data_IF_254540666199
#
_entry.id   IF_254540666199
#
_cell.length_a   1.000
_cell.length_b   1.000
_cell.length_c   1.000
_cell.angle_alpha   90.00
_cell.angle_beta   90.00
_cell.angle_gamma   90.00
#
_symmetry.space_group_name_H-M   'P 1'
#
loop_
_entity.id
_entity.type
_entity.pdbx_description
1 polymer ?
2 branched ?
3 non-polymer ?
4 water ?
#
# COMPACT_ATOMS: atom_id res chain seq x y z
N UNK A 1 26.05 -7.80 -8.30
CA UNK A 1 24.60 -7.67 -8.33
C UNK A 1 24.11 -6.40 -7.67
N UNK A 2 22.86 -6.04 -7.93
CA UNK A 2 22.23 -4.87 -7.32
C UNK A 2 22.14 -5.03 -5.81
N UNK A 3 22.17 -3.91 -5.08
CA UNK A 3 21.90 -3.95 -3.63
C UNK A 3 20.46 -4.41 -3.45
N UNK A 4 20.22 -5.26 -2.45
CA UNK A 4 18.86 -5.65 -2.08
C UNK A 4 18.06 -4.39 -1.66
N UNK A 5 16.73 -4.40 -1.87
CA UNK A 5 15.92 -3.18 -1.62
C UNK A 5 16.15 -2.56 -0.25
N UNK A 6 16.24 -3.40 0.79
CA UNK A 6 16.44 -2.90 2.17
C UNK A 6 17.88 -2.51 2.50
N UNK A 7 18.80 -2.79 1.57
CA UNK A 7 20.17 -2.30 1.65
C UNK A 7 20.36 -1.12 0.71
N UNK A 8 19.25 -0.48 0.36
CA UNK A 8 19.22 0.64 -0.57
C UNK A 8 18.20 1.63 0.00
N UNK A 9 16.92 1.34 -0.20
CA UNK A 9 15.87 2.03 0.56
C UNK A 9 16.06 1.82 2.07
N UNK A 10 15.69 2.82 2.86
CA UNK A 10 15.59 2.67 4.31
C UNK A 10 14.24 2.02 4.62
N UNK A 11 14.25 0.73 4.95
CA UNK A 11 13.02 -0.01 5.26
C UNK A 11 12.88 -0.32 6.75
N UNK A 12 13.49 0.51 7.57
CA UNK A 12 13.54 0.30 9.00
C UNK A 12 12.15 0.49 9.65
N UNK A 13 11.19 1.04 8.91
CA UNK A 13 9.83 1.13 9.42
C UNK A 13 8.79 0.48 8.50
N UNK A 14 9.19 -0.63 7.90
CA UNK A 14 8.29 -1.46 7.11
C UNK A 14 8.56 -2.92 7.42
N UNK A 15 7.54 -3.75 7.27
CA UNK A 15 7.75 -5.20 7.18
C UNK A 15 7.19 -5.63 5.85
N UNK A 16 7.59 -6.80 5.39
CA UNK A 16 7.17 -7.27 4.08
C UNK A 16 6.29 -8.48 4.22
N UNK A 17 5.09 -8.40 3.65
CA UNK A 17 4.14 -9.51 3.60
C UNK A 17 4.21 -10.22 2.23
N UNK A 18 4.43 -11.54 2.24
CA UNK A 18 4.70 -12.31 1.01
C UNK A 18 3.55 -13.24 0.57
N UNK A 19 3.55 -13.66 -0.73
CA UNK A 19 2.53 -14.55 -1.29
C UNK A 19 2.98 -16.03 -1.38
N UNK A 20 3.96 -16.42 -0.58
CA UNK A 20 4.30 -17.84 -0.48
C UNK A 20 3.19 -18.65 0.22
N UNK A 21 3.31 -19.96 0.21
CA UNK A 21 2.29 -20.85 0.76
C UNK A 21 1.93 -20.45 2.19
N UNK A 22 2.94 -20.10 2.98
CA UNK A 22 2.80 -19.76 4.40
C UNK A 22 2.56 -18.28 4.68
N UNK A 23 2.42 -17.48 3.62
CA UNK A 23 2.28 -16.02 3.77
C UNK A 23 3.29 -15.47 4.78
N UNK A 24 4.56 -15.80 4.52
CA UNK A 24 5.72 -15.41 5.34
C UNK A 24 5.82 -13.91 5.44
N UNK A 25 6.22 -13.41 6.59
CA UNK A 25 6.51 -11.99 6.73
C UNK A 25 7.98 -11.78 7.03
N UNK A 26 8.56 -10.78 6.40
CA UNK A 26 9.96 -10.45 6.61
C UNK A 26 10.05 -9.17 7.45
N UNK A 27 10.70 -9.30 8.60
CA UNK A 27 10.84 -8.20 9.54
C UNK A 27 11.65 -7.02 8.98
N UNK A 28 11.45 -5.85 9.58
CA UNK A 28 12.23 -4.67 9.25
C UNK A 28 13.75 -4.93 9.27
N UNK A 29 14.23 -5.57 10.35
CA UNK A 29 15.65 -5.88 10.48
C UNK A 29 16.13 -6.82 9.40
N UNK A 30 15.34 -7.85 9.10
CA UNK A 30 15.72 -8.77 8.00
C UNK A 30 15.72 -8.10 6.61
N UNK A 31 14.78 -7.18 6.38
CA UNK A 31 14.85 -6.35 5.18
C UNK A 31 16.15 -5.53 5.14
N UNK A 32 16.51 -4.90 6.26
CA UNK A 32 17.76 -4.12 6.32
C UNK A 32 19.03 -4.96 6.19
N UNK A 33 18.93 -6.24 6.52
CA UNK A 33 20.05 -7.17 6.32
C UNK A 33 20.10 -7.77 4.91
N UNK A 34 19.17 -7.38 4.05
CA UNK A 34 19.28 -7.72 2.63
C UNK A 34 18.35 -8.77 2.07
N UNK A 35 17.23 -9.00 2.74
CA UNK A 35 16.26 -9.95 2.20
C UNK A 35 15.92 -9.63 0.75
N UNK A 36 16.00 -10.64 -0.11
CA UNK A 36 15.54 -10.52 -1.49
C UNK A 36 15.19 -11.92 -1.99
N UNK A 37 14.17 -11.99 -2.84
CA UNK A 37 13.71 -13.25 -3.38
C UNK A 37 13.01 -12.96 -4.72
N UNK A 38 12.45 -14.01 -5.33
CA UNK A 38 11.63 -13.86 -6.53
C UNK A 38 10.45 -12.87 -6.33
N UNK A 39 10.02 -12.71 -5.08
CA UNK A 39 8.89 -11.84 -4.73
C UNK A 39 9.27 -10.39 -4.49
N UNK A 40 10.56 -10.12 -4.33
CA UNK A 40 11.01 -8.84 -3.79
C UNK A 40 12.47 -8.64 -4.12
N UNK A 41 12.74 -7.71 -5.03
CA UNK A 41 14.11 -7.58 -5.54
C UNK A 41 14.38 -6.20 -6.11
N UNK A 42 15.65 -5.86 -6.23
CA UNK A 42 16.05 -4.65 -6.94
C UNK A 42 16.24 -4.97 -8.39
N UNK A 43 15.46 -4.30 -9.23
CA UNK A 43 15.60 -4.52 -10.68
C UNK A 43 16.75 -3.71 -11.26
N UNK A 44 17.05 -3.96 -12.53
CA UNK A 44 18.14 -3.28 -13.21
C UNK A 44 18.00 -1.75 -13.29
N UNK A 45 16.77 -1.25 -13.17
CA UNK A 45 16.55 0.20 -13.14
C UNK A 45 16.61 0.79 -11.70
N UNK A 46 17.00 -0.05 -10.76
CA UNK A 46 17.10 0.31 -9.33
C UNK A 46 15.81 0.20 -8.53
N UNK A 47 14.69 -0.09 -9.21
CA UNK A 47 13.40 -0.13 -8.51
C UNK A 47 13.34 -1.25 -7.49
N UNK A 48 12.72 -0.97 -6.35
CA UNK A 48 12.30 -2.01 -5.42
C UNK A 48 11.07 -2.62 -6.11
N UNK A 49 11.16 -3.92 -6.39
CA UNK A 49 10.20 -4.59 -7.28
C UNK A 49 9.48 -5.74 -6.56
N UNK A 50 8.16 -5.78 -6.75
CA UNK A 50 7.28 -6.70 -6.05
C UNK A 50 6.60 -7.61 -7.07
N UNK A 51 6.86 -8.91 -6.99
CA UNK A 51 6.22 -9.89 -7.87
C UNK A 51 5.36 -10.84 -7.03
N UNK A 52 4.13 -11.09 -7.50
CA UNK A 52 3.24 -12.05 -6.84
C UNK A 52 2.39 -12.81 -7.85
N UNK A 53 2.33 -14.16 -7.72
CA UNK A 53 1.49 -14.97 -8.61
C UNK A 53 0.07 -15.04 -8.07
N UNK A 54 -0.89 -15.19 -8.98
CA UNK A 54 -2.29 -15.24 -8.56
C UNK A 54 -2.61 -16.46 -7.69
N UNK A 55 -1.76 -17.50 -7.76
CA UNK A 55 -1.92 -18.72 -6.96
C UNK A 55 -1.33 -18.61 -5.55
N UNK A 56 -0.81 -17.44 -5.18
CA UNK A 56 -0.08 -17.27 -3.91
C UNK A 56 -0.93 -17.42 -2.65
N UNK A 57 -0.27 -17.67 -1.52
CA UNK A 57 -0.95 -17.69 -0.22
C UNK A 57 -1.55 -16.32 0.07
N UNK A 58 -2.62 -16.31 0.85
CA UNK A 58 -3.33 -15.06 1.13
C UNK A 58 -3.44 -14.87 2.65
N UNK A 59 -3.58 -13.61 3.08
CA UNK A 59 -3.74 -13.31 4.51
C UNK A 59 -5.12 -13.75 5.03
N UNK A 60 -5.30 -13.74 6.36
CA UNK A 60 -6.47 -14.31 7.03
C UNK A 60 -7.80 -13.79 6.50
N UNK A 61 -7.86 -12.51 6.16
CA UNK A 61 -9.11 -11.85 5.82
C UNK A 61 -9.14 -11.26 4.41
N UNK A 62 -8.34 -11.85 3.51
CA UNK A 62 -8.37 -11.46 2.11
C UNK A 62 -8.33 -12.71 1.24
N UNK A 63 -9.00 -12.66 0.10
CA UNK A 63 -8.93 -13.76 -0.84
C UNK A 63 -7.79 -13.58 -1.87
N UNK A 64 -7.01 -12.50 -1.75
CA UNK A 64 -6.04 -12.13 -2.79
C UNK A 64 -4.60 -12.11 -2.25
N UNK A 65 -3.63 -12.59 -3.07
CA UNK A 65 -2.23 -12.66 -2.61
C UNK A 65 -1.51 -11.32 -2.76
N UNK A 66 -0.45 -11.12 -2.00
CA UNK A 66 0.30 -9.87 -2.08
C UNK A 66 1.79 -10.10 -1.87
N UNK A 67 2.59 -9.21 -2.45
CA UNK A 67 3.97 -8.94 -2.04
C UNK A 67 3.97 -7.46 -1.73
N UNK A 68 3.93 -7.11 -0.46
CA UNK A 68 3.53 -5.74 -0.07
C UNK A 68 4.13 -5.34 1.27
N UNK A 69 4.59 -4.09 1.33
CA UNK A 69 5.11 -3.55 2.56
C UNK A 69 3.96 -3.08 3.43
N UNK A 70 4.18 -3.20 4.74
CA UNK A 70 3.20 -2.87 5.78
C UNK A 70 3.94 -1.95 6.76
N UNK A 71 3.44 -0.71 6.93
CA UNK A 71 4.17 0.25 7.74
C UNK A 71 4.23 -0.21 9.19
N UNK A 72 5.42 -0.12 9.78
CA UNK A 72 5.63 -0.48 11.20
C UNK A 72 6.26 0.69 11.97
N UNK A 73 5.41 1.44 12.66
CA UNK A 73 5.91 2.52 13.49
C UNK A 73 6.88 1.95 14.52
N UNK A 74 6.52 0.78 15.03
CA UNK A 74 7.39 0.00 15.90
C UNK A 74 7.68 -1.31 15.19
N UNK A 75 8.93 -1.47 14.72
CA UNK A 75 9.26 -2.67 13.94
C UNK A 75 9.03 -4.00 14.66
N UNK A 76 8.84 -3.98 15.97
CA UNK A 76 8.62 -5.21 16.71
C UNK A 76 7.20 -5.34 17.26
N UNK A 77 6.31 -4.42 16.88
CA UNK A 77 4.92 -4.47 17.37
C UNK A 77 3.93 -3.89 16.35
N UNK A 78 3.21 -4.78 15.65
CA UNK A 78 2.27 -4.39 14.60
C UNK A 78 1.01 -3.71 15.14
N UNK A 79 0.86 -3.68 16.48
CA UNK A 79 -0.27 -2.99 17.12
C UNK A 79 -0.03 -1.51 17.41
N UNK A 80 1.16 -1.00 17.05
CA UNK A 80 1.46 0.42 17.19
C UNK A 80 1.18 1.10 15.84
N UNK A 81 0.08 1.88 15.80
CA UNK A 81 -0.38 2.51 14.57
C UNK A 81 -0.84 3.93 14.79
N UNK A 82 -1.19 4.63 13.71
CA UNK A 82 -1.51 6.05 13.85
C UNK A 82 -3.01 6.37 13.74
N UNK A 83 -3.35 7.60 14.12
CA UNK A 83 -4.75 7.98 14.27
C UNK A 83 -5.19 9.03 13.28
N UNK A 84 -6.48 9.37 13.35
CA UNK A 84 -7.10 10.34 12.44
C UNK A 84 -6.60 11.77 12.64
N UNK A 85 -6.13 12.09 13.85
CA UNK A 85 -5.66 13.47 14.08
C UNK A 85 -4.20 13.58 13.71
N UNK A 86 -3.77 14.77 13.34
CA UNK A 86 -2.39 15.00 12.93
C UNK A 86 -2.28 14.82 11.43
N UNK A 87 -1.05 14.89 10.93
CA UNK A 87 -0.77 14.80 9.49
C UNK A 87 0.12 13.57 9.21
N UNK A 88 -0.32 12.74 8.25
CA UNK A 88 0.24 11.41 8.01
C UNK A 88 0.35 11.26 6.51
N UNK A 89 1.58 11.23 6.00
CA UNK A 89 1.82 11.40 4.57
C UNK A 89 2.74 10.33 4.01
N UNK A 90 2.26 9.63 2.98
CA UNK A 90 3.11 8.73 2.20
C UNK A 90 3.25 9.30 0.81
N UNK A 91 4.49 9.40 0.33
CA UNK A 91 4.78 9.85 -1.03
C UNK A 91 5.58 8.72 -1.68
N UNK A 92 5.28 8.44 -2.95
CA UNK A 92 6.08 7.45 -3.67
C UNK A 92 6.11 7.77 -5.15
N UNK A 93 7.09 7.20 -5.85
CA UNK A 93 6.99 7.15 -7.31
C UNK A 93 7.13 5.70 -7.68
N UNK A 94 6.47 5.30 -8.76
CA UNK A 94 6.41 3.90 -9.10
C UNK A 94 5.92 3.66 -10.50
N UNK A 95 5.81 2.38 -10.86
CA UNK A 95 5.22 1.98 -12.10
C UNK A 95 4.68 0.57 -11.94
N UNK A 96 3.58 0.29 -12.63
CA UNK A 96 3.08 -1.07 -12.75
C UNK A 96 3.51 -1.66 -14.09
N UNK A 97 4.18 -2.82 -14.00
CA UNK A 97 4.87 -3.41 -15.15
C UNK A 97 4.10 -4.55 -15.79
N UNK A 98 3.39 -5.32 -14.97
CA UNK A 98 2.73 -6.53 -15.46
C UNK A 98 1.49 -6.75 -14.60
N UNK A 99 0.39 -7.10 -15.25
CA UNK A 99 -0.87 -7.29 -14.57
C UNK A 99 -1.33 -8.75 -14.66
N UNK A 100 -2.20 -9.18 -13.71
CA UNK A 100 -2.75 -10.53 -13.78
C UNK A 100 -3.90 -10.52 -14.80
N UNK A 101 -4.53 -11.66 -15.03
CA UNK A 101 -5.62 -11.76 -16.02
C UNK A 101 -6.79 -10.82 -15.71
N UNK A 102 -7.04 -10.56 -14.41
CA UNK A 102 -8.08 -9.59 -14.00
C UNK A 102 -7.78 -8.15 -14.42
N UNK A 103 -6.52 -7.88 -14.74
CA UNK A 103 -6.08 -6.51 -15.11
C UNK A 103 -6.06 -5.49 -13.98
N UNK A 104 -6.14 -5.93 -12.72
CA UNK A 104 -6.19 -5.01 -11.58
C UNK A 104 -5.25 -5.42 -10.45
N UNK A 105 -4.45 -4.46 -9.95
CA UNK A 105 -3.71 -4.66 -8.71
C UNK A 105 -3.86 -3.40 -7.85
N UNK A 106 -3.57 -3.56 -6.56
CA UNK A 106 -3.54 -2.42 -5.62
C UNK A 106 -2.09 -2.12 -5.28
N UNK A 107 -1.66 -0.87 -5.52
CA UNK A 107 -0.24 -0.50 -5.36
C UNK A 107 0.10 0.34 -4.11
N UNK A 108 -0.92 0.85 -3.41
CA UNK A 108 -0.72 1.63 -2.19
C UNK A 108 -2.02 1.62 -1.42
N UNK A 109 -1.91 1.69 -0.08
CA UNK A 109 -3.11 1.69 0.76
C UNK A 109 -2.90 2.48 2.05
N UNK A 110 -4.01 2.84 2.68
CA UNK A 110 -4.07 3.00 4.12
C UNK A 110 -5.01 1.90 4.57
N UNK A 111 -4.55 1.05 5.48
CA UNK A 111 -5.40 0.00 6.06
C UNK A 111 -5.83 0.44 7.44
N UNK A 112 -7.11 0.24 7.74
CA UNK A 112 -7.59 0.45 9.11
C UNK A 112 -7.21 -0.74 9.98
N UNK A 113 -7.13 -0.53 11.28
CA UNK A 113 -6.88 -1.59 12.25
C UNK A 113 -7.46 -1.15 13.60
N UNK A 114 -8.00 -2.09 14.35
CA UNK A 114 -8.43 -1.78 15.72
C UNK A 114 -7.22 -1.57 16.64
N UNK A 115 -7.44 -0.88 17.76
CA UNK A 115 -6.40 -0.70 18.80
C UNK A 115 -5.64 -1.98 19.15
N UNK A 116 -6.38 -3.09 19.30
CA UNK A 116 -5.82 -4.36 19.74
C UNK A 116 -5.21 -5.19 18.61
N UNK A 117 -5.05 -4.59 17.43
CA UNK A 117 -4.54 -5.31 16.25
C UNK A 117 -5.57 -6.04 15.40
N UNK A 118 -6.82 -6.11 15.85
CA UNK A 118 -7.88 -6.80 15.11
C UNK A 118 -8.07 -6.14 13.75
N UNK A 119 -8.36 -6.95 12.74
CA UNK A 119 -8.46 -6.42 11.41
C UNK A 119 -9.66 -5.47 11.24
N UNK A 120 -9.53 -4.52 10.32
CA UNK A 120 -10.57 -3.54 10.01
C UNK A 120 -10.52 -3.27 8.51
N UNK A 121 -11.47 -2.48 7.98
CA UNK A 121 -11.48 -2.19 6.55
C UNK A 121 -10.30 -1.30 6.12
N UNK A 122 -9.91 -1.39 4.85
CA UNK A 122 -8.97 -0.43 4.31
C UNK A 122 -9.68 0.92 4.20
N UNK A 123 -8.95 2.01 4.44
CA UNK A 123 -9.48 3.34 4.23
C UNK A 123 -9.19 3.85 2.81
N UNK A 124 -7.97 3.65 2.33
CA UNK A 124 -7.60 4.10 0.98
C UNK A 124 -6.97 2.95 0.21
N UNK A 125 -7.44 2.73 -1.03
CA UNK A 125 -6.84 1.75 -1.93
C UNK A 125 -6.54 2.39 -3.28
N UNK A 126 -5.27 2.38 -3.66
CA UNK A 126 -4.85 2.88 -4.96
C UNK A 126 -4.90 1.70 -5.94
N UNK A 127 -5.97 1.66 -6.74
CA UNK A 127 -6.23 0.53 -7.64
C UNK A 127 -5.73 0.88 -9.03
N UNK A 128 -4.76 0.10 -9.51
CA UNK A 128 -4.19 0.30 -10.82
C UNK A 128 -4.79 -0.65 -11.85
N UNK A 129 -5.21 -0.06 -12.97
CA UNK A 129 -5.51 -0.80 -14.19
C UNK A 129 -4.79 -0.07 -15.32
N UNK A 130 -4.60 -0.75 -16.45
CA UNK A 130 -3.94 -0.13 -17.61
C UNK A 130 -4.77 1.06 -18.07
N UNK A 131 -4.24 2.26 -17.85
CA UNK A 131 -4.90 3.49 -18.27
C UNK A 131 -5.64 4.23 -17.18
N UNK A 132 -5.73 3.68 -15.98
CA UNK A 132 -6.51 4.32 -14.91
C UNK A 132 -6.02 3.91 -13.53
N UNK A 133 -5.73 4.91 -12.69
CA UNK A 133 -5.56 4.69 -11.26
C UNK A 133 -6.82 5.25 -10.56
N UNK A 134 -7.45 4.43 -9.72
CA UNK A 134 -8.63 4.82 -8.95
C UNK A 134 -8.20 4.82 -7.49
N UNK A 135 -8.12 6.01 -6.91
CA UNK A 135 -7.80 6.18 -5.48
C UNK A 135 -9.12 6.10 -4.72
N UNK A 136 -9.41 4.92 -4.20
CA UNK A 136 -10.68 4.65 -3.52
C UNK A 136 -10.61 4.99 -2.05
N UNK A 137 -11.62 5.70 -1.56
CA UNK A 137 -11.65 6.04 -0.12
C UNK A 137 -12.96 5.49 0.42
N UNK A 138 -12.84 4.60 1.40
CA UNK A 138 -13.98 3.92 2.02
C UNK A 138 -14.84 4.94 2.78
N UNK A 139 -16.16 4.78 2.71
CA UNK A 139 -17.09 5.71 3.35
C UNK A 139 -17.42 5.26 4.78
N UNK A 140 -17.65 3.96 4.95
CA UNK A 140 -18.09 3.41 6.24
C UNK A 140 -17.02 2.64 7.00
N UNK A 141 -16.72 3.12 8.21
CA UNK A 141 -15.72 2.50 9.08
C UNK A 141 -16.02 1.05 9.45
N UNK A 142 -17.28 0.67 9.40
CA UNK A 142 -17.65 -0.70 9.73
C UNK A 142 -17.50 -1.64 8.52
N UNK A 143 -17.10 -1.09 7.36
CA UNK A 143 -16.72 -1.89 6.20
C UNK A 143 -17.84 -2.18 5.21
N UNK A 144 -19.07 -1.88 5.62
CA UNK A 144 -20.23 -1.99 4.77
C UNK A 144 -20.21 -0.87 3.73
N UNK A 145 -21.07 -0.99 2.73
CA UNK A 145 -21.20 0.06 1.73
C UNK A 145 -20.07 0.08 0.72
N UNK A 146 -19.88 1.24 0.13
CA UNK A 146 -18.99 1.34 -1.01
C UNK A 146 -17.99 2.47 -0.83
N UNK A 147 -17.17 2.69 -1.85
CA UNK A 147 -16.07 3.66 -1.75
C UNK A 147 -16.36 4.90 -2.56
N UNK A 148 -15.74 6.01 -2.16
CA UNK A 148 -15.71 7.16 -3.02
C UNK A 148 -14.57 6.97 -4.03
N UNK A 149 -14.88 7.07 -5.34
CA UNK A 149 -13.88 6.91 -6.40
C UNK A 149 -13.21 8.24 -6.79
N UNK A 150 -11.92 8.16 -7.06
CA UNK A 150 -11.13 9.29 -7.49
C UNK A 150 -10.26 8.83 -8.67
N UNK A 151 -10.69 9.14 -9.89
CA UNK A 151 -10.05 8.57 -11.07
C UNK A 151 -8.97 9.46 -11.64
N UNK A 152 -7.86 8.82 -12.02
CA UNK A 152 -6.73 9.51 -12.60
C UNK A 152 -6.40 8.72 -13.85
N UNK A 153 -6.81 9.24 -15.01
CA UNK A 153 -6.73 8.46 -16.24
C UNK A 153 -5.53 8.83 -17.12
N UNK A 154 -5.25 7.98 -18.10
CA UNK A 154 -4.12 8.19 -18.97
C UNK A 154 -2.80 7.62 -18.46
N UNK A 155 -2.86 6.93 -17.32
CA UNK A 155 -1.68 6.33 -16.73
C UNK A 155 -1.56 4.89 -17.22
N UNK A 156 -0.64 4.69 -18.15
CA UNK A 156 -0.54 3.44 -18.87
C UNK A 156 0.29 2.45 -18.08
N UNK A 157 0.05 1.16 -18.31
CA UNK A 157 1.02 0.17 -17.89
C UNK A 157 2.42 0.62 -18.30
N UNK A 158 3.36 0.61 -17.35
CA UNK A 158 4.74 0.96 -17.63
C UNK A 158 5.08 2.44 -17.50
N UNK A 159 4.06 3.31 -17.30
CA UNK A 159 4.29 4.74 -17.03
C UNK A 159 4.77 4.96 -15.59
N UNK A 160 5.78 5.83 -15.44
CA UNK A 160 6.17 6.31 -14.11
C UNK A 160 5.08 7.22 -13.58
N UNK A 161 4.66 6.99 -12.32
CA UNK A 161 3.70 7.84 -11.65
C UNK A 161 4.25 8.35 -10.31
N UNK A 162 3.86 9.56 -9.94
CA UNK A 162 4.13 10.14 -8.64
C UNK A 162 2.83 10.16 -7.86
N UNK A 163 2.87 9.66 -6.63
CA UNK A 163 1.66 9.51 -5.83
C UNK A 163 1.88 10.07 -4.43
N UNK A 164 0.83 10.67 -3.86
CA UNK A 164 0.83 10.96 -2.44
C UNK A 164 -0.52 10.56 -1.85
N UNK A 165 -0.46 9.94 -0.67
CA UNK A 165 -1.66 9.69 0.14
C UNK A 165 -1.45 10.35 1.50
N UNK A 166 -2.32 11.31 1.84
CA UNK A 166 -2.16 12.03 3.09
C UNK A 166 -3.47 12.06 3.88
N UNK A 167 -3.38 11.82 5.18
CA UNK A 167 -4.48 12.09 6.09
C UNK A 167 -4.09 13.26 6.97
N UNK A 168 -4.94 14.27 6.98
CA UNK A 168 -4.82 15.34 7.97
C UNK A 168 -6.16 15.54 8.63
N UNK A 169 -6.20 15.27 9.93
CA UNK A 169 -7.39 15.52 10.74
C UNK A 169 -8.65 14.87 10.14
N UNK A 170 -8.51 13.64 9.68
CA UNK A 170 -9.64 12.84 9.27
C UNK A 170 -10.15 13.20 7.89
N UNK A 171 -9.36 13.97 7.13
CA UNK A 171 -9.60 14.20 5.70
C UNK A 171 -8.46 13.51 4.91
N UNK A 172 -8.83 12.73 3.92
CA UNK A 172 -7.82 12.08 3.07
C UNK A 172 -7.61 12.87 1.80
N UNK A 173 -6.35 13.13 1.47
CA UNK A 173 -5.97 13.81 0.24
C UNK A 173 -5.18 12.84 -0.61
N UNK A 174 -5.69 12.59 -1.80
CA UNK A 174 -5.12 11.56 -2.67
C UNK A 174 -4.65 12.24 -3.95
N UNK A 175 -3.37 12.03 -4.29
CA UNK A 175 -2.74 12.80 -5.37
C UNK A 175 -2.01 11.88 -6.32
N UNK A 176 -2.22 12.10 -7.62
CA UNK A 176 -1.40 11.47 -8.64
C UNK A 176 -0.88 12.57 -9.52
N UNK A 177 0.45 12.61 -9.70
CA UNK A 177 1.06 13.58 -10.63
C UNK A 177 0.56 15.01 -10.44
N UNK A 178 0.52 15.44 -9.19
CA UNK A 178 0.17 16.83 -8.83
C UNK A 178 -1.31 17.18 -8.84
N UNK A 179 -2.15 16.18 -9.14
CA UNK A 179 -3.61 16.32 -9.14
C UNK A 179 -4.13 15.76 -7.81
N UNK A 180 -4.59 16.64 -6.93
CA UNK A 180 -5.05 16.27 -5.58
C UNK A 180 -6.56 16.30 -5.45
N UNK A 181 -7.12 15.21 -4.91
CA UNK A 181 -8.54 15.13 -4.59
C UNK A 181 -8.68 14.95 -3.09
N UNK A 182 -9.81 15.35 -2.51
CA UNK A 182 -9.93 15.16 -1.06
C UNK A 182 -11.23 14.47 -0.69
N UNK A 183 -11.19 13.67 0.37
CA UNK A 183 -12.41 13.01 0.87
C UNK A 183 -12.45 13.15 2.40
N UNK A 184 -13.48 13.83 2.92
CA UNK A 184 -13.63 14.02 4.37
C UNK A 184 -14.26 12.79 4.99
N UNK A 185 -13.42 11.81 5.31
CA UNK A 185 -13.94 10.52 5.79
C UNK A 185 -14.50 10.56 7.23
N UNK A 186 -13.85 11.31 8.12
CA UNK A 186 -14.37 11.44 9.49
C UNK A 186 -15.66 12.27 9.49
N UNK A 187 -15.76 13.22 8.58
CA UNK A 187 -16.97 14.02 8.41
C UNK A 187 -18.15 13.15 8.00
N UNK A 188 -17.89 12.17 7.13
CA UNK A 188 -18.89 11.22 6.65
C UNK A 188 -19.32 10.21 7.73
N UNK A 189 -18.35 9.69 8.49
CA UNK A 189 -18.59 8.65 9.50
C UNK A 189 -17.62 8.86 10.65
N UNK A 190 -18.14 9.35 11.78
CA UNK A 190 -17.32 9.58 12.98
C UNK A 190 -16.66 8.32 13.54
N UNK A 191 -17.20 7.14 13.19
CA UNK A 191 -16.61 5.87 13.55
C UNK A 191 -15.15 5.68 13.14
N UNK A 192 -14.72 6.35 12.07
CA UNK A 192 -13.32 6.33 11.69
C UNK A 192 -12.42 6.85 12.82
N UNK A 193 -12.97 7.66 13.72
CA UNK A 193 -12.18 8.18 14.84
C UNK A 193 -11.75 7.05 15.77
N UNK A 194 -12.48 5.94 15.74
CA UNK A 194 -12.25 4.80 16.62
C UNK A 194 -11.20 3.82 16.11
N UNK A 195 -10.80 3.98 14.84
CA UNK A 195 -9.84 3.07 14.24
C UNK A 195 -8.46 3.69 14.18
N UNK A 196 -7.44 2.84 14.10
CA UNK A 196 -6.08 3.30 13.82
C UNK A 196 -5.74 2.90 12.39
N UNK A 197 -4.58 3.33 11.91
CA UNK A 197 -4.21 3.20 10.50
C UNK A 197 -2.74 2.93 10.28
N UNK A 198 -2.42 2.31 9.13
CA UNK A 198 -1.02 2.19 8.69
C UNK A 198 -0.98 2.23 7.17
N UNK A 199 0.14 2.69 6.63
CA UNK A 199 0.31 2.71 5.21
C UNK A 199 0.73 1.32 4.70
N UNK A 200 0.44 1.04 3.45
CA UNK A 200 0.98 -0.12 2.73
C UNK A 200 1.44 0.29 1.33
N UNK A 201 2.43 -0.39 0.78
CA UNK A 201 2.82 -0.12 -0.61
C UNK A 201 3.47 -1.36 -1.18
N UNK A 202 3.12 -1.67 -2.44
CA UNK A 202 3.67 -2.83 -3.12
C UNK A 202 2.76 -3.35 -4.20
N UNK A 203 2.37 -4.61 -4.05
CA UNK A 203 1.69 -5.34 -5.09
C UNK A 203 0.68 -6.27 -4.45
N UNK A 204 -0.56 -5.81 -4.37
CA UNK A 204 -1.66 -6.59 -3.82
C UNK A 204 -2.56 -7.01 -5.01
N UNK A 205 -2.49 -8.28 -5.40
CA UNK A 205 -2.94 -8.71 -6.74
C UNK A 205 -4.45 -9.02 -6.69
N UNK A 206 -5.26 -8.30 -7.47
CA UNK A 206 -6.71 -8.49 -7.41
C UNK A 206 -7.16 -9.58 -8.39
N UNK A 207 -6.60 -10.77 -8.20
CA UNK A 207 -6.83 -11.95 -9.01
C UNK A 207 -6.31 -13.13 -8.20
N UNK A 208 -7.17 -14.11 -7.92
CA UNK A 208 -6.73 -15.38 -7.28
C UNK A 208 -6.98 -16.64 -8.10
N UNK A 209 -7.22 -16.47 -9.40
CA UNK A 209 -7.49 -17.60 -10.28
C UNK A 209 -6.24 -18.43 -10.55
N UNK A 210 -6.44 -19.73 -10.72
CA UNK A 210 -5.33 -20.65 -10.97
C UNK A 210 -4.55 -20.29 -12.24
N UNK A 211 -5.25 -19.72 -13.22
CA UNK A 211 -4.68 -19.38 -14.53
C UNK A 211 -4.43 -17.87 -14.68
N UNK A 212 -4.53 -17.14 -13.56
CA UNK A 212 -4.46 -15.67 -13.59
C UNK A 212 -3.11 -15.05 -13.87
N UNK A 213 -2.05 -15.84 -13.80
CA UNK A 213 -0.70 -15.33 -14.08
C UNK A 213 -0.10 -14.70 -12.84
N UNK A 214 0.44 -13.49 -13.02
CA UNK A 214 1.15 -12.80 -11.94
C UNK A 214 1.27 -11.31 -12.28
N UNK A 215 1.72 -10.52 -11.31
CA UNK A 215 1.83 -9.09 -11.48
C UNK A 215 3.16 -8.64 -10.94
N UNK A 216 3.58 -7.47 -11.42
CA UNK A 216 4.80 -6.82 -10.97
C UNK A 216 4.52 -5.33 -10.82
N UNK A 217 4.88 -4.78 -9.65
CA UNK A 217 4.82 -3.35 -9.44
C UNK A 217 6.17 -2.90 -8.91
N UNK A 218 6.51 -1.65 -9.17
CA UNK A 218 7.82 -1.12 -8.83
C UNK A 218 7.72 0.18 -8.07
N UNK A 219 8.66 0.41 -7.15
CA UNK A 219 8.76 1.67 -6.43
C UNK A 219 10.16 2.21 -6.61
N UNK A 220 10.24 3.49 -6.97
CA UNK A 220 11.52 4.17 -7.21
C UNK A 220 11.91 5.09 -6.05
N UNK A 221 10.91 5.50 -5.29
CA UNK A 221 11.11 6.36 -4.14
C UNK A 221 9.91 6.14 -3.22
N UNK A 222 10.12 6.42 -1.94
CA UNK A 222 9.12 6.10 -0.92
C UNK A 222 9.46 6.86 0.35
N UNK A 223 8.48 7.55 0.91
CA UNK A 223 8.70 8.20 2.19
C UNK A 223 7.41 8.26 2.97
N UNK A 224 7.53 8.16 4.28
CA UNK A 224 6.38 8.28 5.19
C UNK A 224 6.78 9.29 6.25
N UNK A 225 5.90 10.23 6.50
CA UNK A 225 6.18 11.18 7.55
C UNK A 225 4.93 11.38 8.38
N UNK A 226 5.13 11.59 9.67
CA UNK A 226 4.03 11.83 10.61
C UNK A 226 4.40 13.10 11.35
N UNK A 227 3.44 13.98 11.55
CA UNK A 227 3.74 15.24 12.20
C UNK A 227 2.54 15.78 12.97
N UNK A 228 2.85 16.57 13.99
CA UNK A 228 1.85 17.25 14.80
C UNK A 228 1.87 18.75 14.51
N UNK A 229 2.75 19.17 13.61
CA UNK A 229 2.89 20.57 13.22
C UNK A 229 3.40 20.61 11.79
N UNK A 230 2.58 21.09 10.86
CA UNK A 230 3.02 21.22 9.47
C UNK A 230 3.27 22.69 9.21
N UNK A 231 4.28 22.98 8.40
CA UNK A 231 4.59 24.36 8.06
C UNK A 231 3.99 24.70 6.71
N UNK A 232 3.80 26.00 6.45
CA UNK A 232 3.42 26.47 5.13
C UNK A 232 4.54 26.15 4.16
#
# INVERSE_FOLDING_TARGET
>A
PAAAPGKNFDLSHWKLQLPDANTTEISSANLGLGYTSQYFYTDTDGAMTFWAPTTGGTTANSSYPRSELREMLDPSNSKVNWGWQGTHTMKLSGKTVQLPSSGKIIVAQINGIMDDGTNAPPLVKAVFQDGQLDMQVKQNSDGTGSDVHNYFTGIKLGDLYNMEIRVTDGVAYVTMNGDTRSVDFVGKDAGWKNLKYYFKAGNFVQDNTSTGGSAIAKLYSLSVSHSNLEHHHHHH
#
